data_IF_213381250180
#
_entry.id   IF_213381250180
#
_cell.length_a   1.000
_cell.length_b   1.000
_cell.length_c   1.000
_cell.angle_alpha   90.00
_cell.angle_beta   90.00
_cell.angle_gamma   90.00
#
_symmetry.space_group_name_H-M   'P 1'
#
loop_
_entity.id
_entity.type
_entity.pdbx_description
1 polymer ?
#
# COMPACT_ATOMS: atom_id res chain seq x y z
N UNK A 1 -1.18 8.93 1.06
CA UNK A 1 -0.10 9.15 1.41
C UNK A 1 -0.05 10.42 0.77
N UNK A 2 -0.67 11.04 -0.56
CA UNK A 2 -0.26 11.73 -1.26
C UNK A 2 -1.76 13.07 -0.77
N UNK A 3 -2.90 12.58 -0.97
CA UNK A 3 -4.42 12.82 0.03
C UNK A 3 -3.82 13.77 1.25
N UNK A 4 -3.12 13.27 1.60
CA UNK A 4 -2.57 13.83 3.13
C UNK A 4 -1.87 14.89 3.35
N UNK A 5 -0.69 14.85 2.23
CA UNK A 5 0.45 15.89 1.70
C UNK A 5 -0.50 17.11 1.15
N UNK A 6 -1.26 16.51 0.31
CA UNK A 6 -1.94 17.53 -0.52
C UNK A 6 -2.81 18.53 0.75
N UNK A 7 -3.17 18.18 1.96
CA UNK A 7 -3.71 18.34 2.94
C UNK A 7 -3.42 19.35 3.85
N UNK A 8 -1.79 19.15 3.85
CA UNK A 8 -0.64 19.83 4.70
C UNK A 8 0.11 18.98 5.80
N UNK A 9 -0.15 17.76 6.01
CA UNK A 9 0.16 16.78 6.59
C UNK A 9 2.13 17.00 6.24
N UNK A 10 2.84 16.76 7.04
CA UNK A 10 4.22 16.20 6.84
C UNK A 10 5.19 15.23 6.12
N UNK A 11 5.25 15.21 5.47
CA UNK A 11 5.52 13.70 4.92
C UNK A 11 6.11 12.87 5.61
N UNK A 12 6.48 13.07 7.24
CA UNK A 12 6.65 11.96 8.43
C UNK A 12 5.29 11.74 8.87
N UNK A 13 4.23 12.82 9.29
CA UNK A 13 2.54 12.50 9.29
C UNK A 13 1.94 11.80 8.50
N UNK A 14 2.60 11.70 6.97
CA UNK A 14 1.45 11.43 6.50
C UNK A 14 1.65 10.03 5.96
N UNK A 15 3.34 9.44 6.35
CA UNK A 15 4.37 8.15 6.00
C UNK A 15 3.37 7.10 7.65
N UNK A 16 3.47 7.71 8.36
CA UNK A 16 2.74 7.21 9.97
C UNK A 16 1.81 6.76 9.63
N UNK A 17 0.71 7.71 9.15
CA UNK A 17 -0.87 7.77 9.10
C UNK A 17 -1.23 6.75 8.31
N UNK A 18 -0.03 6.05 7.79
CA UNK A 18 -0.50 5.25 5.93
C UNK A 18 0.05 3.71 6.19
N UNK A 19 1.37 4.43 6.11
CA UNK A 19 2.11 2.84 5.80
C UNK A 19 2.60 2.33 7.32
N UNK A 20 2.81 3.10 7.88
CA UNK A 20 3.01 2.61 9.35
C UNK A 20 1.63 2.25 10.42
N UNK A 21 0.74 3.27 10.49
CA UNK A 21 -0.54 2.90 10.42
C UNK A 21 -1.00 1.19 10.26
N UNK A 22 -0.64 0.94 8.98
CA UNK A 22 -1.33 -0.04 8.40
C UNK A 22 -0.57 -1.33 8.68
N UNK A 23 0.98 -1.02 8.55
CA UNK A 23 2.03 -2.26 8.73
C UNK A 23 2.40 -2.58 10.23
N UNK A 24 2.43 -1.76 10.84
CA UNK A 24 2.77 -1.91 12.37
C UNK A 24 2.04 -1.38 13.47
N UNK A 25 0.28 -0.92 13.44
CA UNK A 25 -0.09 -0.75 13.86
C UNK A 25 -1.50 -1.71 13.74
N UNK A 26 -1.98 -2.17 12.71
CA UNK A 26 -3.44 -2.52 12.63
C UNK A 26 -2.93 -4.30 12.12
N UNK A 27 -2.06 -3.96 11.03
CA UNK A 27 -1.71 -5.58 10.37
C UNK A 27 -1.57 -6.65 11.59
N UNK A 28 -1.18 -6.27 12.78
CA UNK A 28 -0.57 -7.75 13.49
C UNK A 28 -1.59 -7.69 14.39
N UNK A 29 -3.17 -6.90 14.38
CA UNK A 29 -4.12 -7.22 14.95
C UNK A 29 -4.76 -7.85 14.04
N UNK A 30 -5.60 -7.90 13.52
CA UNK A 30 -6.12 -8.29 11.94
C UNK A 30 -5.45 -9.53 11.82
N UNK A 31 -4.35 -9.73 11.60
CA UNK A 31 -3.79 -10.86 11.35
C UNK A 31 -4.05 -11.84 12.47
N UNK A 32 -3.85 -11.65 13.80
CA UNK A 32 -4.30 -12.39 14.29
C UNK A 32 -5.57 -13.04 15.23
N UNK A 33 -6.33 -12.29 14.89
CA UNK A 33 -7.63 -11.79 15.58
C UNK A 33 -8.51 -11.49 14.91
N UNK A 34 -8.61 -11.33 13.61
CA UNK A 34 -9.82 -11.03 12.50
C UNK A 34 -9.76 -9.60 12.50
N UNK A 35 -10.61 -9.38 11.24
CA UNK A 35 -11.03 -7.66 11.12
C UNK A 35 -11.85 -7.16 11.94
N UNK A 36 -13.01 -8.19 12.43
CA UNK A 36 -14.28 -7.56 13.08
C UNK A 36 -13.56 -7.81 14.30
N UNK A 37 -12.58 -8.11 14.79
CA UNK A 37 -12.28 -7.94 17.02
C UNK A 37 -11.37 -6.65 16.61
N UNK A 38 -10.38 -6.77 14.89
CA UNK A 38 -9.48 -5.16 14.97
C UNK A 38 -10.95 -3.85 15.51
N UNK A 39 -11.80 -4.01 14.26
CA UNK A 39 -12.94 -2.83 14.47
C UNK A 39 -13.68 -2.78 15.94
N UNK A 40 -13.65 -3.73 16.64
CA UNK A 40 -14.57 -3.62 18.08
C UNK A 40 -13.56 -2.99 18.70
N UNK A 41 -12.11 -3.68 18.67
CA UNK A 41 -11.41 -2.63 19.84
C UNK A 41 -10.52 -1.24 19.16
N UNK A 42 -11.43 -0.78 17.91
CA UNK A 42 -10.34 0.43 17.65
C UNK A 42 -11.90 1.43 18.44
N UNK A 43 -11.40 2.39 18.93
CA UNK A 43 -12.43 3.84 18.83
C UNK A 43 -13.37 4.17 18.20
N UNK A 44 -14.81 4.84 18.80
CA UNK A 44 -15.79 4.80 17.70
C UNK A 44 -15.58 5.24 16.43
N UNK A 45 -14.75 6.30 16.66
CA UNK A 45 -14.21 7.16 15.31
C UNK A 45 -13.66 6.29 14.42
N UNK A 46 -12.95 5.84 14.95
CA UNK A 46 -11.92 4.58 13.74
C UNK A 46 -12.84 3.87 13.17
N UNK A 47 -14.06 3.06 14.11
CA UNK A 47 -14.99 1.95 13.69
C UNK A 47 -15.64 2.14 12.94
N UNK A 48 -16.78 3.62 13.12
CA UNK A 48 -17.57 4.18 12.26
C UNK A 48 -16.75 4.67 11.00
N UNK A 49 -15.40 5.23 10.83
CA UNK A 49 -14.71 4.93 9.19
C UNK A 49 -14.52 4.30 8.81
N UNK A 50 -14.18 3.36 9.08
CA UNK A 50 -14.13 2.06 8.49
C UNK A 50 -15.60 1.34 8.02
N UNK A 51 -16.32 1.05 8.99
CA UNK A 51 -17.57 0.71 8.69
C UNK A 51 -18.30 1.22 7.91
N UNK A 52 -18.52 2.96 7.72
CA UNK A 52 -18.84 3.25 7.27
C UNK A 52 -18.99 4.00 5.52
N UNK A 53 -17.45 3.47 5.27
CA UNK A 53 -16.16 3.91 4.07
C UNK A 53 -16.12 2.62 3.35
N UNK A 54 -16.26 1.10 3.83
CA UNK A 54 -15.85 -0.23 3.29
C UNK A 54 -16.25 -0.53 1.87
N UNK A 55 -17.53 0.30 2.29
CA UNK A 55 -18.40 0.06 0.43
C UNK A 55 -18.44 0.82 -0.40
N UNK A 56 -17.72 1.85 -0.46
CA UNK A 56 -17.33 2.81 -0.86
C UNK A 56 -15.90 2.19 -1.36
N UNK A 57 -15.00 1.96 -1.09
CA UNK A 57 -13.63 1.44 -1.37
C UNK A 57 -13.83 -0.29 -1.66
N UNK A 58 -14.66 -0.52 -1.59
CA UNK A 58 -14.80 -2.08 -2.41
C UNK A 58 -15.20 -1.86 -3.84
N UNK A 59 -16.54 -1.04 -4.18
CA UNK A 59 -16.68 -0.39 -4.78
C UNK A 59 -15.99 0.32 -6.01
N UNK A 60 -14.89 0.89 -5.94
CA UNK A 60 -14.04 2.16 -6.03
C UNK A 60 -12.90 0.51 -6.89
N UNK A 61 -12.51 -0.44 -5.91
CA UNK A 61 -11.26 -1.35 -6.34
C UNK A 61 -11.41 -2.88 -6.86
N UNK A 62 -13.28 -3.14 -6.51
CA UNK A 62 -13.41 -4.04 -7.36
C UNK A 62 -13.45 -4.44 -8.60
N UNK A 63 -13.90 -3.64 -8.79
CA UNK A 63 -13.79 -3.62 -11.21
C UNK A 63 -12.21 -3.68 -11.44
N UNK A 64 -10.93 -3.16 -11.07
CA UNK A 64 -9.59 -3.58 -11.01
C UNK A 64 -9.77 -4.61 -10.72
N UNK A 65 -9.68 -5.38 -9.94
CA UNK A 65 -9.90 -6.23 -9.32
C UNK A 65 -10.29 -7.68 -10.36
N UNK A 66 -11.51 -7.33 -10.62
CA UNK A 66 -12.14 -8.00 -12.04
C UNK A 66 -11.22 -8.16 -13.22
N UNK A 67 -10.91 -7.00 -13.75
CA UNK A 67 -9.77 -7.11 -14.89
C UNK A 67 -8.74 -7.47 -14.37
N UNK A 68 -8.16 -7.22 -13.69
CA UNK A 68 -6.55 -7.84 -13.08
C UNK A 68 -6.70 -9.84 -13.22
N UNK A 69 -7.71 -9.56 -12.50
CA UNK A 69 -7.93 -11.19 -12.27
C UNK A 69 -8.24 -12.23 -13.79
N UNK A 70 -9.19 -11.44 -14.95
CA UNK A 70 -9.33 -11.79 -15.85
C UNK A 70 -7.88 -11.76 -16.85
N UNK A 71 -7.26 -10.89 -16.86
CA UNK A 71 -5.88 -10.35 -17.58
C UNK A 71 -4.95 -11.61 -17.01
N UNK A 72 -4.68 -12.32 -15.89
CA UNK A 72 -4.42 -13.38 -15.31
C UNK A 72 -4.67 -14.37 -16.04
N UNK A 73 -6.13 -14.70 -15.92
CA UNK A 73 -6.54 -15.93 -16.16
C UNK A 73 -6.68 -16.13 -17.83
N UNK A 74 -6.45 -14.68 -18.54
CA UNK A 74 -6.09 -15.53 -20.28
C UNK A 74 -4.52 -15.25 -20.16
N UNK A 75 -4.05 -15.35 -19.60
CA UNK A 75 -2.48 -15.73 -19.61
C UNK A 75 -1.40 -14.41 -20.13
N UNK A 76 -2.44 -12.87 -20.43
CA UNK A 76 -2.20 -12.02 -20.88
C UNK A 76 -1.26 -11.36 -19.90
N UNK A 77 -1.33 -11.38 -18.44
CA UNK A 77 -0.10 -10.87 -17.73
C UNK A 77 1.36 -11.79 -17.58
N UNK A 78 1.29 -13.14 -17.53
CA UNK A 78 2.30 -14.04 -18.03
C UNK A 78 3.34 -13.60 -19.35
N UNK A 79 2.32 -13.58 -20.11
CA UNK A 79 3.16 -12.71 -21.72
C UNK A 79 3.50 -11.56 -21.65
N UNK A 80 2.83 -10.37 -21.02
CA UNK A 80 3.32 -9.43 -20.63
C UNK A 80 5.15 -9.79 -19.67
N UNK A 81 4.51 -10.77 -19.10
CA UNK A 81 6.42 -10.55 -18.28
C UNK A 81 7.21 -11.17 -19.13
N UNK A 82 6.85 -12.49 -19.84
CA UNK A 82 8.00 -12.94 -20.63
C UNK A 82 8.19 -11.67 -21.68
N UNK A 83 7.39 -11.13 -22.56
CA UNK A 83 7.49 -10.25 -23.40
C UNK A 83 8.62 -9.16 -23.25
N UNK A 84 8.56 -8.49 -21.71
CA UNK A 84 9.32 -7.72 -21.00
C UNK A 84 10.75 -8.05 -20.81
N UNK A 85 10.55 -9.28 -19.86
CA UNK A 85 11.85 -9.79 -19.27
C UNK A 85 13.31 -10.32 -20.40
N UNK A 86 12.01 -10.77 -21.73
CA UNK A 86 12.84 -11.10 -22.81
C UNK A 86 13.45 -9.99 -23.56
N UNK A 87 13.61 -8.85 -23.17
CA UNK A 87 14.10 -7.43 -24.50
C UNK A 87 15.56 -7.83 -23.22
N UNK A 88 16.66 -7.29 -24.12
CA UNK A 88 17.73 -6.89 -23.81
C UNK A 88 18.48 -6.30 -23.34
N UNK A 89 17.36 -5.00 -22.97
CA UNK A 89 17.81 -3.80 -22.06
C UNK A 89 16.74 -3.85 -20.60
N UNK A 90 16.20 -5.15 -20.41
CA UNK A 90 15.04 -5.40 -19.20
C UNK A 90 15.59 -4.78 -18.14
N UNK A 91 17.00 -5.48 -17.75
CA UNK A 91 17.24 -4.83 -16.53
C UNK A 91 17.69 -3.49 -16.03
N UNK A 92 18.11 -2.66 -17.54
CA UNK A 92 18.51 -1.14 -17.19
C UNK A 92 17.06 -0.80 -17.01
N UNK A 93 15.99 -0.96 -17.61
CA UNK A 93 14.42 -0.01 -17.65
C UNK A 93 13.93 -0.62 -16.30
N UNK A 94 14.21 -1.43 -15.74
CA UNK A 94 13.25 -2.14 -14.47
C UNK A 94 14.25 -0.93 -13.59
N UNK A 95 15.98 -0.53 -13.43
CA UNK A 95 16.61 0.16 -11.99
C UNK A 95 15.57 1.49 -12.86
N UNK A 96 15.28 1.65 -13.69
CA UNK A 96 14.94 3.08 -13.65
C UNK A 96 13.95 3.22 -13.17
N UNK A 97 12.66 2.46 -13.43
CA UNK A 97 11.40 2.34 -12.57
C UNK A 97 11.20 2.08 -10.67
N UNK A 98 12.30 1.46 -10.99
CA UNK A 98 12.43 0.97 -9.35
C UNK A 98 13.31 1.75 -8.56
N UNK A 99 14.28 2.95 -9.16
CA UNK A 99 14.76 4.07 -8.91
C UNK A 99 13.46 5.37 -8.36
N UNK A 100 13.06 5.14 -9.36
CA UNK A 100 11.84 6.35 -9.81
C UNK A 100 10.96 6.43 -8.37
N UNK A 101 10.42 4.52 -8.09
CA UNK A 101 10.15 4.16 -6.90
C UNK A 101 10.83 4.73 -5.36
N UNK A 102 11.88 4.02 -5.67
CA UNK A 102 13.10 4.47 -4.11
C UNK A 102 12.77 6.01 -4.14
N UNK A 103 13.33 6.87 -5.09
CA UNK A 103 13.48 8.07 -5.18
C UNK A 103 12.26 9.12 -4.76
N UNK A 104 10.86 8.62 -5.08
CA UNK A 104 9.65 8.92 -4.40
C UNK A 104 9.58 9.50 -3.28
N UNK A 105 8.95 10.80 -2.84
CA UNK A 105 8.63 11.70 -1.34
C UNK A 105 8.41 10.48 -0.07
N UNK A 106 7.01 9.64 -0.28
CA UNK A 106 7.10 8.41 0.07
C UNK A 106 7.97 7.47 0.58
N UNK A 107 8.85 7.18 -0.43
CA UNK A 107 9.33 6.26 0.29
C UNK A 107 11.07 6.27 0.67
N UNK A 108 11.64 7.68 0.18
CA UNK A 108 12.20 8.33 1.07
C UNK A 108 12.04 8.43 2.65
N UNK A 109 11.48 9.35 2.47
CA UNK A 109 10.07 9.56 4.16
C UNK A 109 10.21 7.81 5.04
N UNK A 110 9.83 7.09 4.01
CA UNK A 110 9.48 5.53 5.12
C UNK A 110 11.17 5.25 5.20
N UNK A 111 11.85 5.47 4.01
CA UNK A 111 13.88 4.97 4.92
C UNK A 111 14.04 5.26 5.81
N UNK A 112 13.77 7.16 6.31
CA UNK A 112 13.99 7.68 7.49
C UNK A 112 12.80 6.85 8.76
N UNK A 113 11.80 7.05 8.33
CA UNK A 113 10.95 6.84 9.23
C UNK A 113 11.01 5.20 10.49
N UNK A 114 11.35 4.52 9.23
CA UNK A 114 12.10 2.76 9.51
C UNK A 114 12.95 2.85 10.77
N UNK A 115 13.88 3.93 10.37
CA UNK A 115 15.56 3.52 10.98
C UNK A 115 14.93 4.32 12.62
N UNK A 116 13.65 4.78 12.95
CA UNK A 116 12.99 5.30 13.91
C UNK A 116 12.47 4.26 14.89
N UNK A 117 12.23 2.79 14.45
CA UNK A 117 11.42 2.32 14.94
C UNK A 117 11.69 1.96 16.14
N UNK A 118 11.12 1.32 17.26
CA UNK A 118 11.50 0.83 18.05
C UNK A 118 12.49 -0.18 18.37
N UNK A 119 12.16 -1.01 17.45
CA UNK A 119 13.39 -2.36 17.72
C UNK A 119 14.55 -2.03 17.05
N UNK A 120 14.79 -1.16 16.32
CA UNK A 120 15.98 -0.63 15.73
C UNK A 120 17.20 -0.09 16.86
N UNK A 121 16.16 0.18 17.78
CA UNK A 121 16.80 1.09 19.11
C UNK A 121 17.80 0.16 19.86
#
# INVERSE_FOLDING_TARGET
>A
YETLRENGHSPSEAFNETVEELTQSLMPLFAKNGMDWMYANCSTTAQRGALDWMGAFHDATKPVFEKLYKEVKEGNEAQRSINSNSKPDYREKLNVELKALRESEMWQTGAVVRKLRPENS
#
